data_IF_991720753063
#
_entry.id   IF_991720753063
#
_cell.length_a   1.000
_cell.length_b   1.000
_cell.length_c   1.000
_cell.angle_alpha   90.00
_cell.angle_beta   90.00
_cell.angle_gamma   90.00
#
_symmetry.space_group_name_H-M   'P 1'
#
loop_
_entity.id
_entity.type
_entity.pdbx_description
1 polymer ?
#
# COMPACT_ATOMS: atom_id res chain seq x y z
N UNK A 1 -33.30 -22.54 -50.82
CA UNK A 1 -31.90 -21.48 -50.93
C UNK A 1 -31.89 -21.22 -49.14
N UNK A 2 -32.06 -21.83 -47.82
CA UNK A 2 -32.48 -20.93 -46.94
C UNK A 2 -31.07 -21.21 -45.75
N UNK A 3 -29.97 -22.40 -46.41
CA UNK A 3 -29.03 -22.76 -45.65
C UNK A 3 -27.84 -22.13 -44.81
N UNK A 4 -27.78 -20.82 -45.90
CA UNK A 4 -26.59 -20.42 -45.46
C UNK A 4 -26.90 -18.85 -44.60
N UNK A 5 -27.84 -18.33 -44.21
CA UNK A 5 -28.56 -17.29 -43.66
C UNK A 5 -28.20 -17.30 -41.75
N UNK A 6 -28.81 -18.78 -41.47
CA UNK A 6 -28.75 -19.62 -40.15
C UNK A 6 -27.37 -19.15 -39.40
N UNK A 7 -26.42 -19.84 -40.03
CA UNK A 7 -25.05 -20.51 -39.84
C UNK A 7 -23.99 -18.75 -39.81
N UNK A 8 -24.10 -18.28 -40.31
CA UNK A 8 -23.96 -16.95 -40.31
C UNK A 8 -24.25 -16.08 -39.25
N UNK A 9 -25.68 -16.00 -38.72
CA UNK A 9 -25.96 -15.60 -37.33
C UNK A 9 -25.50 -16.07 -36.40
N UNK A 10 -25.10 -17.14 -36.17
CA UNK A 10 -24.28 -18.31 -35.17
C UNK A 10 -23.12 -18.04 -34.55
N UNK A 11 -22.39 -18.14 -36.24
CA UNK A 11 -20.81 -17.54 -36.10
C UNK A 11 -20.62 -16.38 -36.09
N UNK A 12 -21.45 -15.30 -36.25
CA UNK A 12 -21.18 -13.88 -35.72
C UNK A 12 -21.67 -13.30 -34.62
N UNK A 13 -23.09 -13.54 -34.11
CA UNK A 13 -23.22 -13.81 -32.79
C UNK A 13 -21.87 -14.54 -31.98
N UNK A 14 -21.37 -15.43 -32.04
CA UNK A 14 -20.37 -16.25 -31.39
C UNK A 14 -19.08 -15.63 -31.28
N UNK A 15 -18.72 -15.00 -32.31
CA UNK A 15 -17.66 -13.81 -32.45
C UNK A 15 -17.97 -12.25 -31.40
N UNK A 16 -19.16 -12.07 -31.77
CA UNK A 16 -18.94 -11.07 -31.17
C UNK A 16 -19.58 -10.70 -29.72
N UNK A 17 -19.74 -11.89 -28.98
CA UNK A 17 -20.03 -12.54 -27.85
C UNK A 17 -18.52 -12.75 -27.20
N UNK A 18 -17.42 -13.13 -28.46
CA UNK A 18 -16.25 -13.68 -27.96
C UNK A 18 -15.48 -12.53 -27.45
N UNK A 19 -15.79 -11.44 -28.91
CA UNK A 19 -14.95 -9.89 -28.28
C UNK A 19 -15.58 -9.59 -27.24
N UNK A 20 -16.84 -9.31 -26.73
CA UNK A 20 -17.31 -8.52 -25.12
C UNK A 20 -16.68 -9.62 -24.33
N UNK A 21 -16.71 -10.70 -24.36
CA UNK A 21 -16.15 -11.32 -23.45
C UNK A 21 -14.28 -11.54 -23.22
N UNK A 22 -13.60 -11.09 -24.13
CA UNK A 22 -12.51 -10.46 -24.33
C UNK A 22 -11.85 -9.56 -23.60
N UNK A 23 -12.77 -8.49 -24.07
CA UNK A 23 -13.04 -7.40 -23.33
C UNK A 23 -13.03 -6.88 -22.15
N UNK A 24 -14.01 -8.17 -21.46
CA UNK A 24 -14.29 -8.27 -19.97
C UNK A 24 -13.29 -9.11 -19.33
N UNK A 25 -12.20 -9.90 -19.93
CA UNK A 25 -11.22 -10.66 -19.60
C UNK A 25 -10.42 -10.15 -19.63
N UNK A 26 -9.43 -8.87 -20.58
CA UNK A 26 -8.73 -7.91 -19.94
C UNK A 26 -8.62 -7.01 -18.88
N UNK A 27 -9.99 -6.64 -18.56
CA UNK A 27 -9.99 -6.13 -17.37
C UNK A 27 -10.22 -6.94 -16.23
N UNK A 28 -10.22 -7.74 -16.19
CA UNK A 28 -10.07 -8.93 -14.97
C UNK A 28 -8.31 -9.33 -14.40
N UNK A 29 -7.64 -9.04 -15.70
CA UNK A 29 -6.04 -9.27 -15.44
C UNK A 29 -5.24 -8.20 -15.65
N UNK A 30 -5.46 -7.10 -14.94
CA UNK A 30 -4.74 -5.48 -14.50
C UNK A 30 -4.82 -5.91 -12.48
N UNK A 31 -3.57 -6.86 -12.65
CA UNK A 31 -3.16 -7.58 -11.55
C UNK A 31 -2.60 -6.66 -10.64
N UNK A 32 -2.18 -6.90 -9.32
CA UNK A 32 -2.23 -6.22 -8.05
C UNK A 32 -1.61 -4.92 -8.18
N UNK A 33 -2.61 -3.90 -7.73
CA UNK A 33 -1.17 -2.87 -7.22
C UNK A 33 -0.34 -2.46 -6.57
N UNK A 34 0.82 -2.60 -7.44
CA UNK A 34 2.11 -2.26 -6.57
C UNK A 34 2.69 -1.02 -5.62
N UNK A 35 1.70 -0.05 -5.58
CA UNK A 35 1.00 1.16 -5.02
C UNK A 35 0.86 0.74 -3.37
N UNK A 36 1.78 1.06 -2.33
CA UNK A 36 1.57 0.80 -1.20
C UNK A 36 0.55 1.77 -0.78
N UNK A 37 -0.90 0.92 -0.35
CA UNK A 37 -2.36 1.62 -0.09
C UNK A 37 -1.93 2.22 0.88
N UNK A 38 -2.87 3.37 1.38
CA UNK A 38 -2.61 3.98 2.86
C UNK A 38 -3.88 3.02 3.81
N UNK A 39 -4.84 2.15 3.03
CA UNK A 39 -5.43 1.07 3.98
C UNK A 39 -4.39 -0.45 3.91
N UNK A 40 -3.20 -0.56 2.93
CA UNK A 40 -2.47 -1.79 3.94
C UNK A 40 -1.45 -1.42 4.36
N UNK A 41 -1.41 0.25 4.51
CA UNK A 41 0.03 0.46 5.42
C UNK A 41 -0.47 0.63 6.80
N UNK A 42 -2.20 0.73 6.93
CA UNK A 42 -2.82 1.04 8.11
C UNK A 42 -2.65 -0.35 8.68
N UNK A 43 -3.29 -1.03 8.12
CA UNK A 43 -3.27 -2.98 8.46
C UNK A 43 -1.59 -3.49 9.16
N UNK A 44 -0.83 -3.20 8.06
CA UNK A 44 0.58 -3.37 8.17
C UNK A 44 0.72 -3.01 9.54
N UNK A 45 1.00 -1.27 10.33
CA UNK A 45 1.18 -0.99 11.11
C UNK A 45 0.11 -1.45 12.45
N UNK A 46 -0.55 -1.67 12.39
CA UNK A 46 -1.73 -2.51 13.19
C UNK A 46 -1.46 -3.98 13.51
N UNK A 47 -0.72 -4.41 12.49
CA UNK A 47 -0.06 -5.84 13.06
C UNK A 47 1.04 -5.79 13.76
N UNK A 48 1.62 -5.04 13.39
CA UNK A 48 3.53 -4.59 14.42
C UNK A 48 2.99 -4.47 15.48
N UNK A 49 2.29 -3.76 15.66
CA UNK A 49 1.81 -2.67 17.19
C UNK A 49 1.42 -4.07 17.58
N UNK A 50 0.54 -4.80 17.05
CA UNK A 50 -0.12 -6.44 17.87
C UNK A 50 0.78 -7.46 18.29
N UNK A 51 1.82 -7.16 17.45
CA UNK A 51 3.05 -8.24 17.38
C UNK A 51 3.84 -7.78 18.73
N UNK A 52 4.49 -6.24 19.08
CA UNK A 52 5.01 -5.83 19.93
C UNK A 52 4.41 -6.01 21.81
N UNK A 53 3.10 -5.39 21.10
CA UNK A 53 1.89 -5.85 22.65
C UNK A 53 2.11 -7.34 23.12
N UNK A 54 2.07 -8.38 22.06
CA UNK A 54 2.47 -9.18 22.93
C UNK A 54 4.32 -9.92 23.29
N UNK A 55 5.02 -8.93 22.67
CA UNK A 55 6.40 -9.43 22.92
C UNK A 55 6.61 -8.89 24.30
N UNK A 56 6.11 -7.52 24.80
CA UNK A 56 6.07 -6.89 26.00
C UNK A 56 5.04 -7.10 27.40
N UNK A 57 3.86 -8.22 26.45
CA UNK A 57 3.72 -9.41 27.72
C UNK A 57 4.20 -10.46 28.12
N UNK A 58 5.19 -11.10 26.81
CA UNK A 58 5.79 -12.06 27.66
C UNK A 58 7.20 -11.44 28.47
N UNK A 59 7.49 -10.32 28.35
CA UNK A 59 8.74 -10.15 28.93
C UNK A 59 8.62 -9.80 30.21
N UNK A 60 7.65 -9.47 30.38
CA UNK A 60 6.65 -9.03 31.56
C UNK A 60 6.70 -9.82 32.60
N UNK A 61 6.79 -11.36 32.00
CA UNK A 61 6.11 -13.07 32.73
C UNK A 61 7.68 -13.32 32.92
N UNK A 62 8.49 -13.13 32.27
CA UNK A 62 9.87 -13.77 32.12
C UNK A 62 11.35 -12.97 33.47
N UNK A 63 10.87 -11.83 34.09
CA UNK A 63 11.69 -10.97 34.75
C UNK A 63 12.48 -11.93 35.39
N UNK A 64 13.53 -11.65 35.04
CA UNK A 64 15.01 -11.74 35.35
C UNK A 64 16.07 -11.05 35.54
N UNK A 65 16.81 -10.67 36.53
CA UNK A 65 17.92 -10.17 36.40
C UNK A 65 18.03 -8.28 36.45
N UNK A 66 18.40 -7.97 37.62
CA UNK A 66 18.91 -6.71 37.84
C UNK A 66 19.61 -5.48 37.12
N UNK A 67 19.31 -5.81 35.81
CA UNK A 67 20.20 -4.80 34.74
C UNK A 67 19.49 -3.65 35.09
N UNK A 68 19.65 -2.40 35.14
CA UNK A 68 19.34 -0.75 34.58
C UNK A 68 19.25 -1.54 32.98
N UNK A 69 17.77 -1.38 32.38
CA UNK A 69 17.65 -1.25 31.20
C UNK A 69 16.29 -0.62 30.88
N UNK A 70 15.98 -0.28 29.20
CA UNK A 70 15.01 0.40 29.20
C UNK A 70 14.41 -1.04 28.57
N UNK A 71 12.84 -0.78 28.82
CA UNK A 71 11.72 -2.15 28.53
C UNK A 71 11.70 -1.70 27.11
N UNK A 72 10.52 -2.89 27.03
CA UNK A 72 10.01 -2.48 25.41
C UNK A 72 9.11 -2.08 25.52
N UNK A 73 9.05 -0.80 24.13
CA UNK A 73 7.78 0.21 24.20
C UNK A 73 7.70 0.09 22.62
N UNK A 74 6.50 0.48 22.41
CA UNK A 74 5.69 0.59 20.92
C UNK A 74 5.97 2.25 20.90
N UNK A 75 6.14 2.74 19.80
CA UNK A 75 6.38 4.38 19.59
C UNK A 75 5.41 5.22 18.79
N UNK A 76 4.74 4.25 18.23
CA UNK A 76 3.40 4.62 17.38
C UNK A 76 3.64 4.17 15.98
N UNK A 77 5.50 3.79 15.72
CA UNK A 77 5.51 3.42 14.31
C UNK A 77 6.62 1.96 14.57
N UNK A 78 7.39 1.89 15.47
CA UNK A 78 7.85 0.78 15.08
C UNK A 78 8.52 -0.05 16.80
N UNK A 79 8.59 -0.93 16.88
CA UNK A 79 8.78 -1.87 18.14
C UNK A 79 10.05 -1.93 19.10
N UNK A 80 10.43 -0.97 19.91
CA UNK A 80 11.71 -0.88 20.53
C UNK A 80 12.11 -2.31 21.37
N UNK A 81 13.61 -3.02 21.52
CA UNK A 81 13.69 -3.94 22.06
C UNK A 81 14.12 -3.51 22.98
N UNK A 82 14.06 -4.10 24.21
CA UNK A 82 14.95 -4.00 25.56
C UNK A 82 16.06 -3.61 25.25
N UNK A 83 16.94 -2.59 25.66
CA UNK A 83 17.92 -2.11 25.70
C UNK A 83 18.84 -1.41 27.26
N UNK A 84 20.12 -2.23 26.99
CA UNK A 84 20.65 -1.53 28.38
C UNK A 84 20.95 -0.37 28.85
N UNK A 85 20.69 0.27 29.97
CA UNK A 85 20.89 1.57 30.42
C UNK A 85 22.30 2.71 29.71
N UNK A 86 22.01 3.98 29.20
CA UNK A 86 23.29 4.20 28.61
C UNK A 86 23.37 3.97 27.31
N UNK A 87 22.58 2.96 26.86
CA UNK A 87 22.94 2.50 25.54
C UNK A 87 21.80 3.31 24.58
N UNK A 88 22.41 3.52 22.77
CA UNK A 88 21.63 3.56 21.62
C UNK A 88 21.07 2.25 21.03
N UNK A 89 19.68 2.16 21.35
CA UNK A 89 19.06 1.19 20.74
C UNK A 89 18.96 1.75 18.67
N UNK A 90 19.23 0.89 17.91
CA UNK A 90 19.46 1.06 16.64
C UNK A 90 18.71 0.13 16.08
N UNK A 91 17.72 0.51 14.99
CA UNK A 91 17.02 -0.62 14.56
C UNK A 91 16.95 0.00 12.80
N UNK A 92 16.95 -0.94 11.65
CA UNK A 92 16.42 -0.33 10.17
C UNK A 92 14.91 0.23 9.84
N UNK A 93 15.28 0.93 9.37
CA UNK A 93 13.68 1.96 9.15
C UNK A 93 12.49 1.41 8.61
N UNK A 94 11.06 1.04 9.46
CA UNK A 94 10.14 0.29 8.69
C UNK A 94 9.96 0.78 7.44
N UNK A 95 10.21 -0.75 6.71
CA UNK A 95 9.42 -0.58 5.29
C UNK A 95 7.93 -0.47 5.47
N UNK A 96 7.13 -0.52 6.30
CA UNK A 96 5.85 -0.60 6.04
C UNK A 96 5.19 1.24 5.88
N UNK A 97 6.32 1.81 6.22
CA UNK A 97 6.15 3.25 6.00
C UNK A 97 6.29 3.89 4.56
N UNK A 98 5.21 4.39 3.78
CA UNK A 98 5.96 4.69 2.30
C UNK A 98 6.79 6.13 2.47
N UNK A 99 7.38 6.49 1.69
CA UNK A 99 8.77 7.62 1.61
C UNK A 99 9.75 7.37 2.72
N UNK A 100 10.07 6.25 2.90
CA UNK A 100 11.19 6.16 4.17
C UNK A 100 11.88 4.72 3.22
N UNK A 101 13.59 5.87 3.84
CA UNK A 101 14.93 4.64 2.90
C UNK A 101 14.94 3.78 4.00
N UNK A 102 14.50 2.51 3.73
CA UNK A 102 14.77 0.93 4.45
C UNK A 102 16.25 0.94 4.63
N UNK A 103 17.24 1.40 3.60
CA UNK A 103 18.51 1.19 4.02
C UNK A 103 18.94 2.20 5.38
N UNK A 104 18.40 2.89 5.50
CA UNK A 104 19.12 3.25 6.65
C UNK A 104 18.29 2.94 7.99
N UNK A 105 19.01 3.86 9.15
CA UNK A 105 18.20 3.45 10.91
C UNK A 105 17.67 4.61 11.43
N UNK A 106 16.89 4.28 11.85
CA UNK A 106 16.17 4.60 13.35
C UNK A 106 17.02 4.74 14.71
N UNK A 107 17.29 5.61 15.40
CA UNK A 107 17.92 5.21 16.81
C UNK A 107 16.82 6.30 17.88
N UNK A 108 17.48 5.47 19.10
CA UNK A 108 16.19 5.89 20.46
C UNK A 108 17.01 5.54 21.21
N UNK A 109 17.55 6.55 22.09
CA UNK A 109 18.75 6.60 23.27
C UNK A 109 17.43 6.07 24.89
N UNK A 110 18.38 4.99 25.28
CA UNK A 110 18.24 4.76 26.85
C UNK A 110 18.96 5.27 27.26
N UNK A 111 18.64 6.30 28.45
CA UNK A 111 19.49 6.95 29.56
C UNK A 111 19.72 6.18 30.95
N UNK A 112 20.30 6.52 31.72
CA UNK A 112 21.36 5.80 32.67
C UNK A 112 20.35 5.24 34.13
N UNK A 113 19.66 5.86 34.27
CA UNK A 113 17.95 5.59 35.04
C UNK A 113 17.26 4.59 34.22
N UNK A 114 17.70 3.56 33.44
CA UNK A 114 16.89 3.17 32.98
C UNK A 114 15.35 3.17 32.06
N UNK A 115 15.24 4.66 31.61
CA UNK A 115 14.19 5.20 31.22
C UNK A 115 14.77 5.74 29.74
N UNK A 116 13.68 5.56 28.81
CA UNK A 116 13.60 5.81 27.75
C UNK A 116 13.63 7.56 27.48
N UNK A 117 14.84 7.85 26.93
CA UNK A 117 15.00 9.50 26.51
C UNK A 117 13.88 10.28 26.06
N UNK A 118 13.26 11.68 26.41
CA UNK A 118 12.32 11.80 27.11
C UNK A 118 12.79 13.50 26.03
N UNK A 119 11.96 13.96 25.36
CA UNK A 119 12.44 15.43 24.92
C UNK A 119 11.71 16.31 25.89
N UNK A 120 12.40 17.41 25.83
CA UNK A 120 12.05 18.27 26.92
C UNK A 120 10.42 18.87 26.80
N UNK A 121 9.81 18.91 25.48
CA UNK A 121 8.66 18.77 25.22
C UNK A 121 7.64 17.85 25.35
N UNK A 122 8.03 17.00 26.53
CA UNK A 122 7.19 16.16 27.04
C UNK A 122 6.91 14.51 25.86
N UNK A 123 7.44 14.90 24.85
CA UNK A 123 7.14 14.12 23.62
C UNK A 123 8.19 12.75 23.45
N UNK A 124 7.85 11.70 23.70
CA UNK A 124 8.60 10.35 23.43
C UNK A 124 9.43 10.47 22.03
N UNK A 125 11.02 10.61 22.43
CA UNK A 125 11.63 10.81 21.11
C UNK A 125 12.46 9.49 20.75
N UNK A 126 12.64 9.45 19.20
CA UNK A 126 13.10 8.99 18.43
C UNK A 126 14.03 9.59 17.62
N UNK A 127 15.05 9.05 17.00
CA UNK A 127 16.11 10.31 15.84
C UNK A 127 15.12 9.11 14.62
N UNK A 128 14.47 9.69 13.50
CA UNK A 128 14.19 9.07 12.31
C UNK A 128 14.60 10.00 11.51
N UNK A 129 15.74 10.75 11.45
CA UNK A 129 16.40 12.09 10.42
C UNK A 129 16.98 11.22 9.06
N UNK A 130 17.27 9.84 9.38
CA UNK A 130 18.19 9.29 8.11
C UNK A 130 17.17 8.54 7.58
N UNK A 131 15.84 8.34 8.30
CA UNK A 131 14.32 6.94 7.83
C UNK A 131 14.05 8.20 6.93
N UNK A 132 13.85 9.50 6.62
CA UNK A 132 13.13 10.39 5.34
C UNK A 132 13.97 10.64 3.89
N UNK A 133 13.56 10.10 3.02
CA UNK A 133 14.11 9.91 1.80
C UNK A 133 14.13 11.74 1.73
N UNK A 134 15.74 12.10 1.82
CA UNK A 134 15.55 13.32 1.19
C UNK A 134 15.39 13.38 -0.27
N UNK A 135 14.59 13.66 -0.79
CA UNK A 135 14.39 13.44 -2.27
C UNK A 135 14.47 15.27 -2.50
N UNK A 136 16.14 15.23 -2.40
CA UNK A 136 16.93 16.23 -3.21
C UNK A 136 16.94 16.66 -4.53
N UNK A 137 15.54 16.27 -4.94
CA UNK A 137 15.02 16.57 -6.51
C UNK A 137 13.80 16.87 -6.66
N UNK A 138 12.82 16.72 -5.53
CA UNK A 138 11.32 17.07 -5.83
C UNK A 138 11.40 18.49 -5.17
N UNK A 139 10.84 20.03 -6.07
CA UNK A 139 10.96 20.96 -6.79
C UNK A 139 9.96 20.80 -5.31
N UNK A 140 9.49 22.00 -4.01
CA UNK A 140 8.33 22.28 -3.19
C UNK A 140 7.50 22.80 -3.88
N UNK A 141 7.30 22.60 -5.18
CA UNK A 141 6.75 23.44 -6.10
C UNK A 141 5.97 22.45 -7.10
N UNK A 142 5.43 21.07 -6.69
CA UNK A 142 4.26 20.55 -7.18
C UNK A 142 2.87 19.89 -6.04
N UNK A 143 3.05 20.43 -5.45
CA UNK A 143 1.68 20.03 -4.80
C UNK A 143 0.29 19.55 -5.52
N UNK A 144 0.82 18.20 -6.05
CA UNK A 144 -0.41 17.70 -6.61
C UNK A 144 -0.95 16.78 -5.46
N UNK A 145 -2.34 17.20 -4.54
CA UNK A 145 -2.59 16.68 -3.51
C UNK A 145 -2.84 15.25 -3.49
N UNK A 146 -1.83 14.49 -2.71
CA UNK A 146 -2.32 12.98 -2.57
C UNK A 146 -3.15 12.16 -2.55
N UNK A 147 -4.25 13.03 -3.12
CA UNK A 147 -5.93 12.48 -3.18
C UNK A 147 -5.97 12.11 -4.62
N UNK A 148 -5.32 12.87 -5.50
CA UNK A 148 -5.30 12.90 -6.47
C UNK A 148 -4.90 11.47 -7.64
N UNK A 149 -3.60 11.12 -6.89
CA UNK A 149 -3.33 9.90 -7.15
C UNK A 149 -4.28 8.92 -6.90
N UNK A 150 -4.74 8.38 -5.80
CA UNK A 150 -5.84 7.79 -5.36
C UNK A 150 -7.13 8.11 -6.34
N UNK A 151 -7.58 8.70 -6.74
CA UNK A 151 -8.49 9.23 -7.29
C UNK A 151 -8.27 9.35 -8.72
N UNK A 152 -7.29 9.39 -9.07
CA UNK A 152 -6.81 9.12 -10.59
C UNK A 152 -6.75 7.31 -11.27
N UNK A 153 -6.41 6.69 -10.09
CA UNK A 153 -6.54 5.07 -10.66
C UNK A 153 -7.88 4.55 -11.01
N UNK A 154 -8.28 5.32 -9.62
CA UNK A 154 -10.53 4.40 -9.99
C UNK A 154 -10.94 5.04 -11.30
N UNK A 155 -10.65 6.99 -11.15
CA UNK A 155 -11.38 7.31 -12.68
C UNK A 155 -10.69 6.81 -13.97
N UNK A 156 -9.74 6.32 -13.77
CA UNK A 156 -8.79 5.97 -14.99
C UNK A 156 -9.29 4.10 -14.95
N UNK A 157 -10.02 3.67 -14.67
CA UNK A 157 -10.21 2.44 -14.22
C UNK A 157 -11.71 2.76 -14.66
N UNK A 158 -12.66 3.40 -14.35
CA UNK A 158 -13.79 3.84 -14.98
C UNK A 158 -13.81 4.27 -16.15
N UNK A 159 -13.42 5.21 -16.61
CA UNK A 159 -12.67 5.93 -17.73
C UNK A 159 -12.92 4.41 -18.83
N UNK A 160 -11.73 3.45 -18.44
CA UNK A 160 -11.04 2.33 -19.91
C UNK A 160 -12.27 1.73 -19.84
N UNK A 161 -13.22 1.08 -18.84
CA UNK A 161 -14.75 0.21 -18.46
C UNK A 161 -15.70 0.78 -19.77
N UNK A 162 -15.71 2.38 -19.46
CA UNK A 162 -17.03 3.06 -20.15
C UNK A 162 -16.43 3.30 -21.57
N UNK A 163 -15.13 3.77 -22.06
CA UNK A 163 -14.81 3.30 -23.31
C UNK A 163 -15.11 2.36 -24.32
N UNK A 164 -14.63 0.99 -23.50
CA UNK A 164 -14.50 -0.52 -23.61
C UNK A 164 -15.60 -0.53 -24.26
N UNK A 165 -17.40 -0.32 -22.84
CA UNK A 165 -18.42 -0.46 -23.68
C UNK A 165 -18.80 0.34 -24.43
N UNK A 166 -18.80 1.62 -24.83
CA UNK A 166 -19.81 2.34 -25.71
C UNK A 166 -19.00 1.47 -26.91
N UNK A 167 -17.42 1.62 -27.11
CA UNK A 167 -16.68 1.18 -28.64
C UNK A 167 -17.70 -0.22 -28.85
N UNK A 168 -18.14 -1.03 -28.06
CA UNK A 168 -18.63 -2.53 -27.98
C UNK A 168 -19.80 -2.47 -28.79
N UNK A 169 -21.02 -1.59 -28.03
CA UNK A 169 -22.20 -1.03 -28.39
C UNK A 169 -21.86 -0.43 -29.82
N UNK A 170 -21.15 0.22 -30.16
CA UNK A 170 -21.40 0.67 -31.80
C UNK A 170 -21.07 0.42 -32.40
N UNK A 171 -19.75 -1.08 -31.97
CA UNK A 171 -19.70 -1.66 -33.62
C UNK A 171 -20.73 -2.85 -33.70
N UNK A 172 -21.57 -2.97 -32.95
CA UNK A 172 -22.70 -4.07 -32.78
C UNK A 172 -23.82 -2.99 -33.37
N UNK A 173 -24.18 -1.78 -33.43
CA UNK A 173 -25.07 -1.32 -34.35
C UNK A 173 -24.98 -1.12 -35.62
N UNK A 174 -23.18 -0.97 -35.63
CA UNK A 174 -22.57 -0.54 -37.37
C UNK A 174 -23.54 -2.04 -37.97
N UNK A 175 -22.92 -2.99 -37.51
CA UNK A 175 -22.76 -4.88 -38.07
C UNK A 175 -24.92 -4.84 -38.34
N UNK A 176 -25.32 -4.41 -37.36
CA UNK A 176 -26.64 -4.05 -37.88
C UNK A 176 -27.40 -3.42 -38.64
N UNK A 177 -27.07 -1.95 -38.82
CA UNK A 177 -27.28 -1.22 -39.82
C UNK A 177 -26.56 -2.05 -41.08
N UNK A 178 -25.30 -2.63 -41.09
CA UNK A 178 -25.13 -2.90 -42.89
C UNK A 178 -25.68 -4.16 -43.02
N UNK A 179 -25.77 -4.92 -41.96
CA UNK A 179 -26.60 -6.46 -42.00
C UNK A 179 -28.09 -6.40 -42.78
N UNK A 180 -28.79 -5.59 -42.02
CA UNK A 180 -30.61 -4.88 -42.81
C UNK A 180 -30.12 -3.92 -44.06
N UNK A 181 -29.27 -4.04 -44.46
CA UNK A 181 -29.35 -2.63 -45.83
C UNK A 181 -29.35 -3.63 -47.20
#
# INVERSE_FOLDING_TARGET
MEGWTKVGWRTTGLLIISLVLLDIGLCTEFGPDLTKNSRDQQITLIQERLLCEGLIAEERNMSTSNESQCVRVWDNVMCWPPTPAGQLAILPCPSHIRNIDTSQNASRQCMEDGTWFVHPNHSSWTNFTQCYLSVSGVNKHSSVPPLIERYADSVQLMYNIGYGLSLGSLVIAVIIMVYFK
#
